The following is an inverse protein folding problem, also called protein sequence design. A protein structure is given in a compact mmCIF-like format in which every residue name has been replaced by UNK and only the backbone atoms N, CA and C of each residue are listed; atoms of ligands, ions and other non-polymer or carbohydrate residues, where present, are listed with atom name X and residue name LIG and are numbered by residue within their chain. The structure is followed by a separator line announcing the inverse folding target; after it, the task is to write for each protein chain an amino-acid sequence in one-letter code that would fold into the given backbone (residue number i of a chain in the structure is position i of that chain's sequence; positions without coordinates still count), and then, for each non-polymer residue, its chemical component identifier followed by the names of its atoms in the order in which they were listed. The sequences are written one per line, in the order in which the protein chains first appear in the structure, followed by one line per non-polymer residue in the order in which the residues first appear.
data_IF_424944544359
#
_entry.id   IF_424944544359
#
_cell.length_a   1.000
_cell.length_b   1.000
_cell.length_c   1.000
_cell.angle_alpha   90.00
_cell.angle_beta   90.00
_cell.angle_gamma   90.00
#
_symmetry.space_group_name_H-M   'P 1'
#
loop_
_entity.id
_entity.type
_entity.pdbx_description
1 polymer ?
#
# COMPACT_ATOMS: atom_id res chain seq x y z
N UNK A 1 -27.24 83.67 -50.28
CA UNK A 1 -27.62 84.16 -48.92
C UNK A 1 -28.73 83.01 -48.63
N UNK A 2 -28.48 81.65 -47.88
CA UNK A 2 -29.38 80.41 -47.65
C UNK A 2 -28.65 80.46 -45.91
N UNK A 3 -29.92 80.72 -44.92
CA UNK A 3 -29.88 80.16 -43.76
C UNK A 3 -30.15 78.78 -43.67
N UNK A 4 -29.68 77.89 -43.40
CA UNK A 4 -29.86 76.37 -42.92
C UNK A 4 -29.81 76.69 -41.29
N UNK A 5 -31.25 76.10 -41.08
CA UNK A 5 -31.39 75.37 -39.69
C UNK A 5 -30.51 73.83 -39.53
N UNK A 6 -30.15 74.15 -38.36
CA UNK A 6 -29.69 72.70 -37.74
C UNK A 6 -30.39 72.08 -36.65
N UNK A 7 -30.96 71.23 -36.46
CA UNK A 7 -31.78 70.99 -35.60
C UNK A 7 -30.96 69.54 -34.79
N UNK A 8 -30.86 70.11 -33.39
CA UNK A 8 -30.39 69.46 -32.28
C UNK A 8 -31.29 67.96 -31.38
N UNK A 9 -31.12 67.01 -31.83
CA UNK A 9 -31.59 65.80 -32.00
C UNK A 9 -30.99 65.22 -30.43
N UNK A 10 -31.93 65.89 -29.07
CA UNK A 10 -31.07 65.06 -27.70
C UNK A 10 -31.47 63.73 -27.65
N UNK A 11 -30.78 62.74 -28.02
CA UNK A 11 -30.79 61.44 -27.44
C UNK A 11 -30.86 61.23 -25.88
N UNK A 12 -31.88 60.85 -25.07
CA UNK A 12 -32.15 60.44 -24.15
C UNK A 12 -31.01 58.75 -24.16
N UNK A 13 -30.45 58.56 -23.75
CA UNK A 13 -29.76 57.11 -23.10
C UNK A 13 -30.86 56.52 -22.14
N UNK A 14 -31.53 56.08 -21.97
CA UNK A 14 -32.20 55.29 -21.02
C UNK A 14 -31.14 54.14 -20.64
N UNK A 15 -30.60 54.22 -19.61
CA UNK A 15 -29.34 53.62 -18.92
C UNK A 15 -30.20 52.00 -18.16
N UNK A 16 -30.30 51.09 -18.55
CA UNK A 16 -30.78 49.57 -18.11
C UNK A 16 -29.55 49.13 -16.63
N UNK A 17 -29.70 49.30 -15.95
CA UNK A 17 -28.97 48.57 -14.74
C UNK A 17 -29.78 47.11 -14.57
N UNK A 18 -29.42 46.16 -15.27
CA UNK A 18 -29.16 45.00 -15.06
C UNK A 18 -28.33 44.36 -13.88
N UNK A 19 -29.57 44.43 -12.49
CA UNK A 19 -29.15 43.61 -11.67
C UNK A 19 -28.57 42.31 -11.94
N UNK A 20 -27.33 41.63 -12.16
CA UNK A 20 -27.10 40.13 -12.42
C UNK A 20 -27.02 40.08 -10.42
N UNK A 21 -28.18 39.37 -10.12
CA UNK A 21 -27.69 38.42 -8.81
C UNK A 21 -26.74 37.16 -8.99
N UNK A 22 -25.55 37.50 -8.56
CA UNK A 22 -24.85 36.92 -8.49
C UNK A 22 -25.05 35.42 -7.35
N UNK A 23 -25.24 34.25 -7.52
CA UNK A 23 -25.90 33.33 -6.92
C UNK A 23 -23.93 33.17 -6.61
N UNK A 24 -23.61 33.13 -5.48
CA UNK A 24 -22.93 33.01 -4.83
C UNK A 24 -22.89 31.41 -4.49
N UNK A 25 -22.28 30.52 -5.35
CA UNK A 25 -22.57 28.92 -5.14
C UNK A 25 -21.22 29.13 -4.85
N UNK A 26 -21.29 28.41 -2.99
CA UNK A 26 -19.95 28.59 -2.28
C UNK A 26 -19.74 26.49 -2.59
N UNK A 27 -18.89 26.50 -3.17
CA UNK A 27 -18.36 25.22 -3.69
C UNK A 27 -18.59 23.98 -2.90
N UNK A 28 -19.57 23.66 -2.70
CA UNK A 28 -19.68 22.47 -1.70
C UNK A 28 -18.40 21.59 -0.96
N UNK A 29 -18.39 21.68 -0.11
CA UNK A 29 -16.80 21.15 0.71
C UNK A 29 -16.43 20.05 -0.08
N UNK A 30 -15.32 19.69 -0.51
CA UNK A 30 -14.42 18.30 -1.05
C UNK A 30 -14.08 17.78 0.28
N UNK A 31 -15.19 16.73 0.67
CA UNK A 31 -14.87 15.83 1.73
C UNK A 31 -13.97 14.73 0.81
N UNK A 32 -12.63 15.14 1.26
CA UNK A 32 -10.98 14.30 1.18
C UNK A 32 -11.24 13.09 1.97
N UNK A 33 -11.20 11.98 1.96
CA UNK A 33 -11.20 10.80 2.68
C UNK A 33 -10.03 10.47 2.57
N UNK A 34 -8.93 11.18 3.40
CA UNK A 34 -7.74 10.36 3.92
C UNK A 34 -8.36 9.07 4.82
N UNK A 35 -8.09 8.05 4.11
CA UNK A 35 -7.86 6.78 5.19
C UNK A 35 -7.13 7.07 5.90
N UNK A 36 -7.07 6.47 7.19
CA UNK A 36 -6.19 6.49 8.20
C UNK A 36 -5.36 5.51 7.79
N UNK A 37 -4.21 5.58 8.37
CA UNK A 37 -3.25 4.53 7.98
C UNK A 37 -2.60 3.68 9.59
N UNK A 38 -3.10 2.69 9.83
CA UNK A 38 -2.37 2.14 11.03
C UNK A 38 -1.51 0.77 10.64
N UNK A 39 -0.13 1.23 11.03
CA UNK A 39 0.67 0.12 11.01
C UNK A 39 0.28 -1.13 11.58
N UNK A 40 0.53 -2.57 11.50
CA UNK A 40 0.07 -3.15 12.06
C UNK A 40 1.61 -4.10 11.89
N UNK A 41 2.71 -4.14 11.58
CA UNK A 41 3.84 -4.30 11.80
C UNK A 41 4.95 -3.02 11.97
N UNK A 42 6.26 -3.51 12.20
CA UNK A 42 7.20 -2.35 12.76
C UNK A 42 8.30 -3.12 11.33
N UNK A 43 9.01 -2.31 10.82
CA UNK A 43 10.25 -2.75 9.72
C UNK A 43 11.56 -3.05 10.85
N UNK A 44 11.51 -2.79 12.18
CA UNK A 44 13.09 -3.20 12.93
C UNK A 44 12.70 -4.37 13.96
N UNK A 45 11.32 -4.87 14.02
CA UNK A 45 11.02 -5.57 15.36
C UNK A 45 10.83 -7.20 14.54
N UNK A 46 11.32 -7.07 13.38
CA UNK A 46 11.39 -8.61 12.42
C UNK A 46 12.20 -9.51 13.28
N UNK A 47 11.85 -10.94 13.64
CA UNK A 47 12.83 -11.65 14.11
C UNK A 47 12.61 -13.16 13.46
N UNK A 48 13.92 -13.97 12.89
CA UNK A 48 13.82 -15.19 12.44
C UNK A 48 13.02 -16.22 13.37
N UNK A 49 11.98 -16.50 12.31
CA UNK A 49 11.11 -18.04 12.81
C UNK A 49 12.15 -19.18 12.99
N UNK A 50 11.61 -19.74 14.28
CA UNK A 50 12.54 -21.27 14.61
C UNK A 50 11.82 -21.74 13.59
N UNK A 51 12.75 -23.13 13.27
CA UNK A 51 12.21 -23.51 12.51
C UNK A 51 11.23 -24.93 12.89
N UNK A 52 10.77 -25.08 14.12
CA UNK A 52 9.85 -25.91 14.38
C UNK A 52 8.66 -25.04 13.87
N UNK A 53 8.36 -23.39 14.42
CA UNK A 53 7.26 -22.84 14.54
C UNK A 53 7.11 -22.51 13.37
N UNK A 54 7.71 -22.68 12.24
CA UNK A 54 7.65 -22.10 10.93
C UNK A 54 6.01 -22.68 10.22
N UNK A 55 5.25 -22.03 10.17
CA UNK A 55 4.00 -22.46 9.39
C UNK A 55 3.52 -22.72 8.56
N UNK A 56 4.60 -22.79 7.46
CA UNK A 56 5.17 -22.93 5.83
C UNK A 56 6.17 -23.64 6.21
N UNK A 57 6.70 -24.64 6.74
CA UNK A 57 8.16 -25.27 6.69
C UNK A 57 7.95 -26.15 5.50
N UNK A 58 6.97 -26.61 5.02
CA UNK A 58 6.71 -27.44 3.82
C UNK A 58 7.47 -26.86 2.37
N UNK A 59 7.26 -25.72 2.47
CA UNK A 59 8.18 -24.60 1.35
C UNK A 59 9.55 -24.85 1.46
N UNK A 60 10.09 -25.20 2.45
CA UNK A 60 11.54 -25.24 3.28
C UNK A 60 12.58 -25.98 1.94
N UNK A 61 13.00 -25.24 1.45
CA UNK A 61 14.27 -26.09 0.77
C UNK A 61 15.15 -27.02 1.14
N UNK A 62 16.25 -27.85 0.79
CA UNK A 62 17.50 -28.41 1.49
C UNK A 62 18.39 -28.12 0.56
N UNK A 63 19.41 -27.45 0.76
CA UNK A 63 19.47 -26.88 1.90
C UNK A 63 18.66 -25.22 2.14
N UNK A 64 17.92 -25.08 3.26
CA UNK A 64 18.11 -23.95 3.75
C UNK A 64 18.80 -22.95 4.00
N UNK A 65 18.74 -21.58 3.31
CA UNK A 65 20.28 -21.00 3.27
C UNK A 65 19.51 -19.45 3.66
N UNK A 66 19.43 -18.43 4.49
CA UNK A 66 19.49 -17.46 4.74
C UNK A 66 20.19 -16.61 5.98
N UNK A 67 21.61 -16.55 5.63
CA UNK A 67 22.08 -15.55 7.13
C UNK A 67 21.69 -13.85 7.05
N UNK A 68 21.36 -13.44 8.30
CA UNK A 68 21.29 -12.75 8.67
C UNK A 68 21.40 -11.09 8.31
N UNK A 69 22.80 -11.20 7.32
CA UNK A 69 23.15 -9.92 6.68
C UNK A 69 22.87 -10.01 4.97
N UNK A 70 21.45 -11.01 5.38
CA UNK A 70 20.69 -11.14 3.59
C UNK A 70 19.27 -10.70 3.86
N UNK A 71 19.46 -10.02 5.03
CA UNK A 71 17.51 -9.51 5.31
C UNK A 71 17.74 -8.58 6.71
N UNK A 72 17.05 -7.69 6.81
CA UNK A 72 16.82 -6.75 7.46
C UNK A 72 16.38 -5.64 7.13
N UNK A 73 15.94 -4.56 8.54
CA UNK A 73 15.30 -3.10 8.15
C UNK A 73 16.36 -2.07 7.62
N UNK A 74 15.85 -1.85 6.59
CA UNK A 74 16.84 -1.13 5.21
C UNK A 74 15.54 0.60 5.02
N UNK A 75 16.05 1.76 5.65
CA UNK A 75 15.22 3.05 5.27
C UNK A 75 13.96 2.68 5.17
N UNK A 76 13.48 2.02 7.32
CA UNK A 76 11.77 2.01 7.34
C UNK A 76 11.32 0.91 6.67
N UNK A 77 11.65 0.22 5.77
CA UNK A 77 11.08 -1.53 5.51
C UNK A 77 12.13 -2.65 5.54
N UNK A 78 11.53 -3.98 5.06
CA UNK A 78 11.63 -4.64 5.33
C UNK A 78 12.64 -5.27 4.02
N UNK A 79 13.96 -5.33 3.91
CA UNK A 79 14.82 -5.73 2.58
C UNK A 79 15.32 -7.07 2.79
N UNK A 80 14.93 -7.83 1.60
CA UNK A 80 15.55 -9.30 1.84
C UNK A 80 16.43 -9.25 0.32
N UNK A 81 17.52 -9.78 0.25
CA UNK A 81 18.71 -10.07 -0.98
C UNK A 81 19.07 -11.41 -1.12
N UNK A 82 18.20 -12.29 -2.13
CA UNK A 82 17.48 -13.66 -1.93
C UNK A 82 19.15 -13.94 -2.75
N UNK A 83 19.83 -13.24 -3.33
CA UNK A 83 21.17 -14.27 -3.53
C UNK A 83 22.35 -14.60 -2.60
N UNK A 84 22.10 -14.43 -1.56
CA UNK A 84 22.52 -15.23 -0.24
C UNK A 84 20.97 -16.08 0.82
N UNK A 85 19.34 -15.77 0.32
CA UNK A 85 18.90 -15.91 0.87
C UNK A 85 17.74 -17.06 0.45
N UNK A 86 17.80 -18.42 0.14
CA UNK A 86 16.97 -18.83 -0.65
C UNK A 86 15.62 -19.10 0.00
N UNK A 87 15.27 -18.69 1.34
CA UNK A 87 14.09 -18.74 2.33
C UNK A 87 14.21 -18.26 3.43
N UNK A 88 13.27 -17.00 3.85
CA UNK A 88 13.21 -16.34 4.57
C UNK A 88 11.36 -16.99 5.59
N UNK A 89 11.55 -17.07 7.04
CA UNK A 89 10.45 -16.67 7.58
C UNK A 89 10.75 -16.06 8.83
N UNK A 90 9.80 -14.98 8.77
CA UNK A 90 10.76 -14.00 10.07
C UNK A 90 9.16 -13.76 10.73
N UNK A 91 9.16 -13.67 12.02
CA UNK A 91 7.41 -12.72 12.74
C UNK A 91 8.05 -11.79 13.80
N UNK A 92 6.94 -11.31 14.22
CA UNK A 92 7.02 -10.07 14.54
C UNK A 92 5.62 -10.31 15.56
N UNK A 93 5.13 -9.15 16.46
CA UNK A 93 4.00 -9.09 17.50
C UNK A 93 3.02 -7.96 16.45
N UNK A 94 1.91 -8.56 16.00
CA UNK A 94 0.56 -7.64 15.77
C UNK A 94 0.39 -6.65 16.68
N UNK A 95 1.08 -5.17 16.44
CA UNK A 95 0.90 -3.86 16.72
C UNK A 95 -0.49 -3.19 17.04
N UNK A 96 -1.86 -3.38 16.44
CA UNK A 96 -2.88 -3.26 16.63
C UNK A 96 -4.09 -4.44 16.35
N UNK A 97 -5.19 -4.10 16.76
CA UNK A 97 -6.09 -5.17 16.85
C UNK A 97 -6.83 -5.10 15.40
N UNK A 98 -7.11 -6.40 14.61
CA UNK A 98 -8.04 -6.47 13.57
C UNK A 98 -9.26 -6.97 13.88
N UNK A 99 -10.35 -6.56 13.05
CA UNK A 99 -11.37 -7.93 12.90
C UNK A 99 -11.76 -8.22 11.50
N UNK A 100 -12.67 -9.04 12.04
CA UNK A 100 -12.97 -9.50 10.17
C UNK A 100 -13.45 -8.68 9.41
N UNK A 101 -13.21 -8.73 8.30
CA UNK A 101 -13.51 -7.38 7.11
C UNK A 101 -12.96 -6.34 7.34
N UNK A 102 -11.75 -6.17 8.44
CA UNK A 102 -11.40 -5.03 8.10
C UNK A 102 -10.28 -4.80 6.65
N UNK A 103 -10.01 -3.50 6.34
CA UNK A 103 -9.32 -3.20 4.96
C UNK A 103 -8.10 -3.46 5.31
N UNK A 104 -7.60 -4.69 4.77
CA UNK A 104 -5.88 -4.90 5.61
C UNK A 104 -5.37 -3.68 3.66
N UNK A 105 -4.22 -3.63 4.01
CA UNK A 105 -3.02 -3.03 3.42
C UNK A 105 -1.76 -3.46 3.22
N UNK A 106 -1.06 -4.03 2.00
CA UNK A 106 -0.06 -4.65 1.69
C UNK A 106 0.60 -3.79 0.87
N UNK A 107 1.96 -3.43 0.90
CA UNK A 107 2.70 -3.06 0.45
C UNK A 107 4.30 -3.64 -0.03
N UNK A 108 4.31 -4.06 -1.30
CA UNK A 108 5.77 -4.62 -1.68
C UNK A 108 6.14 -4.07 -3.16
N UNK A 109 7.69 -4.13 -3.04
CA UNK A 109 8.11 -4.42 -4.35
C UNK A 109 9.44 -5.00 -4.48
N UNK A 110 9.77 -5.47 -6.18
CA UNK A 110 11.16 -6.14 -6.28
C UNK A 110 11.73 -5.42 -7.41
N UNK A 111 13.25 -5.48 -7.32
CA UNK A 111 13.81 -5.63 -8.87
C UNK A 111 13.46 -6.80 -10.08
N UNK A 112 14.45 -6.35 -10.98
CA UNK A 112 14.19 -7.51 -12.19
C UNK A 112 14.35 -8.79 -11.72
N UNK A 113 13.66 -9.89 -11.79
CA UNK A 113 13.57 -10.65 -11.25
C UNK A 113 14.60 -11.78 -12.10
N UNK A 114 15.74 -12.48 -11.93
CA UNK A 114 16.25 -13.59 -12.49
C UNK A 114 16.98 -14.37 -12.26
N UNK A 115 16.80 -15.53 -12.92
CA UNK A 115 17.36 -17.25 -12.45
C UNK A 115 17.97 -17.79 -13.76
N UNK A 116 18.51 -18.63 -13.01
CA UNK A 116 18.98 -19.89 -14.19
C UNK A 116 17.91 -20.71 -15.03
N UNK A 117 16.64 -21.04 -14.19
CA UNK A 117 15.66 -21.70 -14.74
C UNK A 117 14.26 -21.24 -14.47
N UNK A 118 13.60 -21.33 -15.45
CA UNK A 118 12.02 -20.63 -14.93
C UNK A 118 11.46 -20.99 -13.13
N UNK A 119 11.21 -20.52 -12.47
CA UNK A 119 10.50 -20.67 -10.90
C UNK A 119 9.70 -19.87 -10.92
N UNK A 120 9.11 -19.99 -9.68
CA UNK A 120 8.18 -19.03 -8.76
C UNK A 120 8.50 -18.87 -7.64
N UNK A 121 8.39 -17.36 -7.20
CA UNK A 121 8.80 -16.82 -5.93
C UNK A 121 7.64 -16.53 -5.23
N UNK A 122 7.39 -17.01 -3.74
CA UNK A 122 6.30 -17.01 -3.37
C UNK A 122 6.34 -16.24 -1.90
N UNK A 123 5.49 -15.22 -1.57
CA UNK A 123 5.39 -14.78 -0.56
C UNK A 123 4.31 -14.90 -0.01
N UNK A 124 4.30 -14.46 1.51
CA UNK A 124 2.82 -14.96 2.25
C UNK A 124 3.04 -14.25 3.36
N UNK A 125 1.43 -13.68 4.09
CA UNK A 125 1.50 -13.01 5.22
C UNK A 125 0.35 -13.92 6.23
N UNK A 126 1.04 -14.31 7.60
CA UNK A 126 0.20 -15.29 8.43
C UNK A 126 -0.11 -14.42 9.74
N UNK A 127 -0.94 -14.96 10.41
CA UNK A 127 -1.43 -14.34 11.80
C UNK A 127 -1.76 -15.35 12.10
N UNK A 128 -1.03 -15.90 13.58
CA UNK A 128 -1.21 -16.77 14.64
C UNK A 128 -1.39 -18.01 13.52
N UNK A 129 -0.32 -18.02 12.53
CA UNK A 129 -0.17 -19.58 11.61
C UNK A 129 -1.51 -19.51 10.79
N UNK A 130 -2.17 -18.33 10.44
CA UNK A 130 -3.72 -18.41 9.43
C UNK A 130 -3.15 -17.43 8.28
N UNK A 131 -3.07 -18.15 7.16
CA UNK A 131 -3.10 -17.42 6.23
C UNK A 131 -4.20 -16.65 5.95
N UNK A 132 -3.47 -15.04 5.75
CA UNK A 132 -4.30 -13.87 5.26
C UNK A 132 -3.99 -13.20 3.92
N UNK A 133 -2.89 -13.35 3.14
CA UNK A 133 -2.47 -13.15 2.07
C UNK A 133 -1.24 -14.23 1.31
N UNK A 134 -1.34 -14.14 0.24
CA UNK A 134 -0.35 -14.85 -0.18
C UNK A 134 -0.17 -14.26 -1.95
N UNK A 135 0.94 -14.45 -2.66
CA UNK A 135 1.52 -14.06 -4.02
C UNK A 135 2.60 -14.83 -4.19
N UNK A 136 2.06 -15.49 -5.69
CA UNK A 136 2.93 -15.85 -6.65
C UNK A 136 3.54 -15.29 -7.69
N UNK A 137 4.97 -15.38 -8.00
CA UNK A 137 5.34 -14.16 -8.71
C UNK A 137 6.65 -14.99 -9.73
N UNK A 138 6.39 -14.71 -11.10
CA UNK A 138 6.98 -15.46 -12.25
C UNK A 138 8.31 -15.17 -12.01
N UNK A 139 9.50 -16.29 -12.05
CA UNK A 139 10.66 -15.74 -12.50
C UNK A 139 11.77 -16.51 -13.24
N UNK A 140 12.03 -15.57 -14.14
CA UNK A 140 12.76 -14.53 -14.50
C UNK A 140 11.21 -13.76 -14.43
N UNK A 141 11.11 -11.83 -14.34
CA UNK A 141 10.30 -11.17 -14.22
C UNK A 141 10.92 -9.74 -14.24
N UNK A 142 9.80 -8.66 -14.30
CA UNK A 142 9.97 -7.20 -14.39
C UNK A 142 10.18 -7.32 -12.86
N UNK A 143 10.95 -5.52 -12.77
CA UNK A 143 10.85 -4.99 -11.80
C UNK A 143 8.82 -4.64 -11.56
N UNK A 144 8.94 -4.81 -9.93
CA UNK A 144 7.20 -4.35 -9.99
C UNK A 144 7.25 -3.70 -8.25
N UNK A 145 6.29 -3.10 -8.65
CA UNK A 145 5.69 -2.72 -7.06
C UNK A 145 4.17 -2.88 -7.41
N UNK A 146 3.45 -3.17 -6.03
CA UNK A 146 2.25 -3.98 -5.57
C UNK A 146 1.64 -2.93 -4.23
N UNK A 147 0.61 -2.56 -4.43
CA UNK A 147 -0.05 -2.11 -3.14
C UNK A 147 -1.47 -3.12 -3.31
N UNK A 148 -2.23 -3.73 -2.73
CA UNK A 148 -3.00 -4.67 -2.52
C UNK A 148 -3.50 -4.27 -1.28
N UNK A 149 -5.40 -4.08 -1.82
CA UNK A 149 -6.14 -4.01 -0.53
C UNK A 149 -6.99 -5.25 -0.90
N UNK A 150 -7.20 -5.33 0.59
CA UNK A 150 -7.88 -7.13 0.91
C UNK A 150 -8.71 -6.93 2.05
N UNK A 151 -10.02 -7.44 2.21
CA UNK A 151 -10.83 -7.85 3.40
C UNK A 151 -9.74 -8.71 4.29
N UNK A 152 -9.45 -8.80 5.70
CA UNK A 152 -8.97 -9.43 6.84
C UNK A 152 -9.84 -10.56 6.54
N UNK A 153 -9.63 -11.90 6.97
CA UNK A 153 -10.19 -13.01 6.91
C UNK A 153 -10.66 -13.30 8.23
N UNK A 154 -9.63 -12.89 9.02
CA UNK A 154 -9.47 -13.17 10.54
C UNK A 154 -9.55 -12.19 11.89
N UNK A 155 -9.72 -12.34 12.81
CA UNK A 155 -9.54 -11.39 14.21
C UNK A 155 -8.32 -11.54 14.99
N UNK A 156 -7.78 -10.93 14.98
CA UNK A 156 -6.71 -10.72 15.72
C UNK A 156 -6.58 -9.60 16.74
N UNK A 157 -5.68 -9.83 18.11
CA UNK A 157 -5.50 -9.06 18.96
C UNK A 157 -4.12 -8.54 18.99
N UNK A 158 -3.31 -7.37 19.36
CA UNK A 158 -2.44 -6.97 19.14
C UNK A 158 -1.34 -7.98 20.14
N UNK A 159 -0.26 -8.19 19.70
CA UNK A 159 0.90 -9.71 20.35
C UNK A 159 0.50 -10.98 19.44
N UNK A 160 -0.73 -10.79 18.66
CA UNK A 160 -0.79 -12.10 17.54
C UNK A 160 0.71 -11.95 16.83
N UNK A 161 0.70 -13.46 16.61
CA UNK A 161 1.87 -13.14 16.01
C UNK A 161 1.95 -13.17 14.77
N UNK A 162 2.60 -12.40 13.89
CA UNK A 162 2.39 -11.96 12.34
C UNK A 162 3.61 -12.91 11.84
N UNK A 163 3.53 -13.93 10.95
CA UNK A 163 4.81 -13.92 9.85
C UNK A 163 4.50 -13.72 8.73
N UNK A 164 5.92 -12.79 8.24
CA UNK A 164 5.81 -12.98 6.72
C UNK A 164 7.13 -13.86 6.34
N UNK A 165 6.48 -14.77 5.13
CA UNK A 165 6.93 -15.34 4.23
C UNK A 165 7.98 -15.34 2.78
N UNK A 166 8.95 -15.59 2.72
CA UNK A 166 9.57 -15.28 0.96
C UNK A 166 10.54 -16.34 0.68
N UNK A 167 9.67 -17.13 0.12
CA UNK A 167 10.67 -18.42 -0.86
C UNK A 167 10.91 -18.29 -2.24
N UNK A 168 12.40 -17.79 -2.72
CA UNK A 168 12.52 -17.28 -3.95
C UNK A 168 13.49 -18.30 -4.49
N UNK A 169 13.87 -18.03 -5.92
CA UNK A 169 14.70 -18.97 -6.54
C UNK A 169 15.40 -17.83 -7.34
N UNK A 170 17.32 -17.55 -7.78
CA UNK A 170 17.77 -16.70 -8.11
C UNK A 170 18.21 -15.78 -7.41
N UNK A 171 18.99 -14.57 -7.61
CA UNK A 171 19.49 -13.41 -6.96
C UNK A 171 18.83 -12.29 -7.39
N UNK A 172 17.80 -12.00 -6.42
CA UNK A 172 16.88 -10.65 -6.55
C UNK A 172 16.78 -10.14 -4.88
N UNK A 173 16.17 -9.10 -4.85
CA UNK A 173 15.76 -7.84 -4.02
C UNK A 173 14.27 -7.80 -4.11
N UNK A 174 13.62 -8.29 -2.94
CA UNK A 174 12.21 -8.35 -2.35
C UNK A 174 12.31 -7.11 -1.00
N UNK A 175 11.26 -6.60 -1.01
CA UNK A 175 10.90 -5.45 -0.29
C UNK A 175 9.73 -5.53 0.12
N UNK A 176 9.44 -5.72 1.59
CA UNK A 176 7.83 -5.41 2.56
C UNK A 176 7.84 -4.16 3.02
N UNK A 177 7.32 -3.33 2.23
CA UNK A 177 7.14 -1.80 2.75
C UNK A 177 6.08 -1.50 3.89
N UNK A 178 5.05 -2.87 3.80
CA UNK A 178 4.03 -2.25 4.67
C UNK A 178 2.89 -3.30 4.85
N UNK A 179 2.33 -3.62 5.83
CA UNK A 179 1.20 -4.09 6.12
C UNK A 179 0.36 -3.24 7.08
N UNK A 180 -0.97 -2.74 6.83
CA UNK A 180 -1.57 -1.76 7.82
C UNK A 180 -2.76 -2.29 7.53
N UNK A 181 -3.68 -1.82 8.29
CA UNK A 181 -4.82 -1.67 8.27
C UNK A 181 -5.71 0.20 7.91
N UNK A 182 -6.83 0.24 7.54
CA UNK A 182 -6.82 1.25 6.35
C UNK A 182 -8.09 1.70 7.51
N UNK A 183 -8.24 2.73 7.87
CA UNK A 183 -9.94 3.19 8.53
C UNK A 183 -10.63 4.01 7.61
N UNK A 184 -11.42 3.85 7.11
CA UNK A 184 -12.46 4.55 6.01
C UNK A 184 -12.83 5.87 7.00
N UNK A 185 -12.05 7.29 6.80
CA UNK A 185 -12.54 8.67 7.39
C UNK A 185 -13.15 8.72 6.45
N UNK A 186 -14.23 9.12 7.65
CA UNK A 186 -15.52 9.93 7.55
C UNK A 186 -15.48 11.11 8.14
N UNK A 187 -14.98 12.11 7.67
CA UNK A 187 -14.73 13.39 8.78
C UNK A 187 -15.35 14.18 7.54
N UNK A 188 -16.36 14.23 7.11
CA UNK A 188 -17.53 15.45 6.98
C UNK A 188 -18.56 15.65 7.92
N UNK A 189 -17.87 16.27 8.76
CA UNK A 189 -18.98 17.34 10.11
C UNK A 189 -19.52 18.68 9.84
#
# INVERSE_FOLDING_TARGET
MRITATLLLISSALLLLTLVAGCDLEPAPICERHAEIHPLVLAHDWTMTAAEDDPLAEHRPEPTICPRSAWGEELGVLEVSTGACNYLSVEQPLVEAIAIGDPLRVQLWWQALITSEPAIGHLALLIDGQLIWELEVAIPGPADARVITFESPIAAEPGATVTFHLHNHGANSWTLAELARLDGGSNCE
#
